data_IF_045878322444
#
_entry.id   IF_045878322444
#
_cell.length_a   1.000
_cell.length_b   1.000
_cell.length_c   1.000
_cell.angle_alpha   90.00
_cell.angle_beta   90.00
_cell.angle_gamma   90.00
#
_symmetry.space_group_name_H-M   'P 1'
#
loop_
_entity.id
_entity.type
_entity.pdbx_description
1 polymer ?
#
# COMPACT_ATOMS: atom_id res chain seq x y z
N UNK A 1 -25.84 -25.35 -15.40
CA UNK A 1 -26.49 -24.28 -16.08
C UNK A 1 -26.14 -22.64 -15.82
N UNK A 2 -25.06 -22.52 -16.87
CA UNK A 2 -24.47 -21.32 -16.61
C UNK A 2 -25.00 -20.13 -16.73
N UNK A 3 -26.14 -19.65 -15.30
CA UNK A 3 -26.67 -18.28 -16.00
C UNK A 3 -25.63 -17.25 -16.46
N UNK A 4 -26.33 -16.60 -17.67
CA UNK A 4 -25.33 -15.32 -18.06
C UNK A 4 -25.63 -14.46 -16.97
N UNK A 5 -24.59 -13.07 -16.55
CA UNK A 5 -25.24 -12.18 -15.84
C UNK A 5 -25.57 -11.62 -16.41
N UNK A 6 -26.48 -11.11 -15.48
CA UNK A 6 -28.01 -10.00 -16.16
C UNK A 6 -27.06 -8.99 -16.42
N UNK A 7 -26.48 -8.20 -17.14
CA UNK A 7 -26.18 -6.60 -17.58
C UNK A 7 -28.48 -6.17 -17.50
N UNK A 8 -28.07 -5.51 -16.38
CA UNK A 8 -29.54 -4.89 -16.26
C UNK A 8 -29.56 -4.57 -17.36
N UNK A 9 -30.73 -4.59 -18.61
CA UNK A 9 -30.83 -3.58 -20.02
C UNK A 9 -32.02 -2.64 -19.07
N UNK A 10 -31.31 -1.53 -19.75
CA UNK A 10 -31.12 -0.04 -19.40
C UNK A 10 -30.41 0.97 -19.05
N UNK A 11 -29.18 0.30 -17.42
CA UNK A 11 -28.48 1.16 -17.16
C UNK A 11 -28.05 2.26 -18.02
N UNK A 12 -28.24 3.21 -17.74
CA UNK A 12 -27.56 4.35 -18.60
C UNK A 12 -26.23 4.85 -17.92
N UNK A 13 -24.94 5.01 -18.72
CA UNK A 13 -23.94 5.69 -18.44
C UNK A 13 -23.70 7.02 -18.39
N UNK A 14 -23.39 7.55 -18.07
CA UNK A 14 -22.38 8.99 -17.47
C UNK A 14 -21.16 9.42 -18.68
N UNK A 15 -20.85 10.55 -18.59
CA UNK A 15 -19.61 11.26 -19.53
C UNK A 15 -18.10 10.31 -19.27
N UNK A 16 -18.52 10.23 -17.79
CA UNK A 16 -17.56 9.60 -16.58
C UNK A 16 -17.25 7.86 -17.12
N UNK A 17 -18.37 7.46 -17.64
CA UNK A 17 -18.41 6.03 -18.49
C UNK A 17 -18.84 5.30 -16.96
N UNK A 18 -18.98 5.74 -15.40
CA UNK A 18 -19.75 5.04 -14.75
C UNK A 18 -21.31 5.31 -15.12
N UNK A 19 -21.75 4.96 -14.29
CA UNK A 19 -23.49 4.77 -14.27
C UNK A 19 -23.76 6.50 -13.85
N UNK A 20 -24.71 6.65 -15.17
CA UNK A 20 -24.86 8.75 -15.07
C UNK A 20 -25.89 8.77 -13.98
N UNK A 21 -26.22 8.58 -12.85
CA UNK A 21 -27.13 8.66 -11.70
C UNK A 21 -26.42 8.25 -10.24
N UNK A 22 -25.11 8.44 -10.30
CA UNK A 22 -24.43 7.98 -8.95
C UNK A 22 -25.12 8.00 -7.83
N UNK A 23 -25.71 9.10 -7.47
CA UNK A 23 -26.61 9.18 -6.18
C UNK A 23 -27.40 8.35 -6.08
N UNK A 24 -28.00 8.22 -6.93
CA UNK A 24 -29.06 6.81 -6.97
C UNK A 24 -28.42 6.03 -6.62
N UNK A 25 -27.45 5.34 -6.81
CA UNK A 25 -26.78 4.24 -6.71
C UNK A 25 -25.94 4.00 -5.75
N UNK A 26 -25.61 5.04 -4.96
CA UNK A 26 -24.76 5.55 -3.54
C UNK A 26 -24.99 4.82 -2.34
N UNK A 27 -26.45 4.09 -2.13
CA UNK A 27 -26.85 3.27 -1.47
C UNK A 27 -27.25 2.15 -1.56
N UNK A 28 -26.84 1.55 -2.70
CA UNK A 28 -27.35 0.38 -2.90
C UNK A 28 -26.24 -1.18 -2.57
N UNK A 29 -26.99 -2.24 -2.36
CA UNK A 29 -25.89 -3.03 -2.10
C UNK A 29 -25.35 -3.30 -2.84
N UNK A 30 -24.13 -4.03 -3.22
CA UNK A 30 -23.27 -4.37 -4.16
C UNK A 30 -22.98 -5.98 -3.97
N UNK A 31 -22.95 -6.81 -5.04
CA UNK A 31 -22.99 -8.06 -5.20
C UNK A 31 -21.72 -8.84 -4.52
N UNK A 32 -21.12 -9.52 -4.30
CA UNK A 32 -19.93 -10.29 -5.08
C UNK A 32 -19.48 -10.14 -6.35
N UNK A 33 -18.83 -9.20 -6.49
CA UNK A 33 -18.43 -9.35 -8.16
C UNK A 33 -17.13 -9.46 -8.49
N UNK A 34 -16.20 -9.88 -7.73
CA UNK A 34 -15.12 -10.07 -7.78
C UNK A 34 -15.33 -11.93 -8.01
N UNK A 35 -15.00 -11.88 -9.38
CA UNK A 35 -14.95 -13.74 -9.64
C UNK A 35 -13.80 -14.29 -10.15
N UNK A 36 -12.41 -13.20 -10.23
CA UNK A 36 -11.33 -13.66 -10.13
C UNK A 36 -10.10 -13.18 -9.23
N UNK A 37 -8.90 -13.68 -8.90
CA UNK A 37 -7.92 -13.06 -8.61
C UNK A 37 -7.46 -12.58 -9.19
N UNK A 38 -7.05 -10.96 -9.51
CA UNK A 38 -6.51 -10.20 -10.39
C UNK A 38 -5.04 -10.52 -10.18
N UNK A 39 -4.35 -11.52 -9.45
CA UNK A 39 -3.11 -12.00 -9.47
C UNK A 39 -2.53 -13.89 -9.17
N UNK A 40 -1.84 -14.00 -9.55
CA UNK A 40 -1.88 -15.80 -8.78
C UNK A 40 -1.45 -15.54 -7.47
N UNK A 41 -2.37 -16.40 -6.80
CA UNK A 41 -2.18 -15.98 -5.16
C UNK A 41 -0.68 -17.37 -4.77
N UNK A 42 -0.40 -17.68 -5.56
CA UNK A 42 0.52 -18.80 -5.09
C UNK A 42 1.88 -18.35 -5.60
N UNK A 43 2.00 -17.09 -5.96
CA UNK A 43 2.99 -16.63 -6.20
C UNK A 43 3.12 -15.39 -5.28
N UNK A 44 2.39 -15.06 -4.06
CA UNK A 44 2.14 -13.89 -3.00
C UNK A 44 2.76 -14.35 -1.65
N UNK A 45 3.62 -13.74 -1.02
CA UNK A 45 3.73 -13.89 0.06
C UNK A 45 3.04 -12.93 1.20
N UNK A 46 2.66 -11.52 0.62
CA UNK A 46 1.92 -10.66 1.74
C UNK A 46 1.51 -9.71 1.37
N UNK A 47 0.26 -9.36 1.41
CA UNK A 47 -0.66 -8.56 1.44
C UNK A 47 -0.88 -7.51 2.42
N UNK A 48 -1.01 -5.87 2.07
CA UNK A 48 -1.02 -5.28 2.78
C UNK A 48 -2.63 -5.19 3.34
N UNK A 49 -2.95 -4.73 4.77
CA UNK A 49 -4.22 -4.11 5.27
C UNK A 49 -4.67 -3.32 4.67
N UNK A 50 -6.11 -2.95 4.69
CA UNK A 50 -6.61 -2.22 4.34
C UNK A 50 -6.67 -1.24 5.52
N UNK A 51 -6.76 0.12 5.02
CA UNK A 51 -6.38 1.73 6.07
C UNK A 51 -5.15 1.39 6.74
N UNK A 52 -4.31 0.34 6.61
CA UNK A 52 -3.13 0.47 6.92
C UNK A 52 -1.75 2.11 6.65
N UNK A 53 -0.84 1.81 6.82
CA UNK A 53 0.55 2.63 6.54
C UNK A 53 0.79 2.22 5.64
N UNK A 54 0.45 1.24 5.20
CA UNK A 54 1.36 0.92 3.61
C UNK A 54 2.18 1.59 2.72
N UNK A 55 2.73 2.08 1.93
CA UNK A 55 3.13 2.87 1.29
C UNK A 55 2.77 3.87 0.98
N UNK A 56 1.85 4.91 0.88
CA UNK A 56 1.49 6.33 0.97
C UNK A 56 0.54 6.43 1.10
N UNK A 57 0.20 7.85 1.90
CA UNK A 57 -1.62 8.00 1.92
C UNK A 57 -2.78 8.21 0.33
N UNK A 58 -3.39 6.98 0.80
CA UNK A 58 -4.68 6.89 -0.30
C UNK A 58 -5.89 6.42 0.52
N UNK A 59 -6.39 7.89 0.76
CA UNK A 59 -7.39 7.87 1.38
C UNK A 59 -9.28 8.34 0.19
N UNK A 60 -10.21 8.37 0.88
CA UNK A 60 -11.17 8.61 0.29
C UNK A 60 -12.10 9.86 0.96
N UNK A 61 -13.07 9.64 1.06
CA UNK A 61 -13.76 10.81 1.29
C UNK A 61 -14.11 11.59 2.60
N UNK A 62 -14.31 10.40 3.41
CA UNK A 62 -14.53 10.03 4.56
C UNK A 62 -13.27 9.58 5.48
N UNK A 63 -12.17 9.31 4.94
CA UNK A 63 -11.17 8.99 5.66
C UNK A 63 -9.52 10.21 5.75
N UNK A 64 -8.99 10.07 6.48
CA UNK A 64 -7.64 10.71 6.63
C UNK A 64 -6.49 10.09 7.19
N UNK A 65 -5.38 10.43 5.66
CA UNK A 65 -3.82 9.35 6.52
C UNK A 65 -4.04 7.93 7.08
N UNK A 66 -4.28 7.34 5.01
CA UNK A 66 -4.20 5.94 5.65
C UNK A 66 -4.64 5.32 4.20
N UNK A 67 -3.73 4.40 4.28
CA UNK A 67 -4.16 3.63 2.58
C UNK A 67 -5.41 2.73 2.71
N UNK A 68 -6.21 3.19 1.73
CA UNK A 68 -7.41 2.22 1.21
C UNK A 68 -6.86 1.26 -0.06
N UNK A 69 -6.03 1.18 -0.08
CA UNK A 69 -5.46 0.49 -1.46
C UNK A 69 -5.34 -0.94 -0.80
N UNK A 70 -4.61 -1.83 -1.32
CA UNK A 70 -3.91 -3.32 -1.12
C UNK A 70 -2.64 -3.39 -1.59
N UNK A 71 -1.79 -3.48 -1.52
CA UNK A 71 -0.42 -3.99 -1.60
C UNK A 71 -0.09 -5.04 -2.13
N UNK A 72 -0.40 -6.56 -2.85
CA UNK A 72 0.37 -7.68 -3.11
C UNK A 72 2.14 -7.71 -3.05
N UNK A 73 2.39 -8.27 -2.53
CA UNK A 73 4.09 -8.61 -2.47
C UNK A 73 4.17 -10.23 -2.71
N UNK A 74 4.71 -10.40 -4.39
CA UNK A 74 5.42 -11.82 -4.33
C UNK A 74 6.47 -11.79 -3.47
N UNK A 75 6.44 -13.63 -4.07
CA UNK A 75 7.69 -13.86 -2.86
C UNK A 75 8.89 -13.57 -3.33
N UNK A 76 9.35 -13.31 -4.96
CA UNK A 76 10.40 -12.79 -5.46
C UNK A 76 10.26 -11.19 -6.20
N UNK A 77 9.87 -10.22 -4.95
CA UNK A 77 9.18 -8.81 -5.22
C UNK A 77 10.05 -8.18 -6.50
N UNK A 78 11.32 -8.66 -5.95
CA UNK A 78 12.08 -7.63 -6.75
C UNK A 78 12.57 -7.92 -8.39
N UNK A 79 12.47 -9.42 -8.17
CA UNK A 79 12.79 -10.15 -9.83
C UNK A 79 11.38 -10.14 -10.15
N UNK A 80 10.17 -10.28 -9.90
CA UNK A 80 9.39 -10.42 -10.61
C UNK A 80 8.18 -9.00 -11.02
N UNK A 81 8.55 -7.67 -10.26
CA UNK A 81 7.73 -6.70 -10.29
C UNK A 81 6.96 -5.85 -11.12
N UNK A 82 8.08 -6.61 -12.51
CA UNK A 82 7.44 -5.62 -13.61
C UNK A 82 7.30 -7.02 -14.78
N UNK A 83 7.07 -8.17 -14.38
CA UNK A 83 6.77 -9.34 -15.10
C UNK A 83 6.01 -9.97 -14.16
N UNK A 84 5.11 -9.99 -13.32
CA UNK A 84 4.03 -10.05 -12.90
C UNK A 84 2.97 -10.06 -13.43
N UNK A 85 2.49 -11.36 -14.26
CA UNK A 85 0.91 -11.33 -14.54
C UNK A 85 -0.29 -10.86 -13.91
N UNK A 86 -0.75 -9.50 -14.23
CA UNK A 86 -1.96 -8.97 -13.88
C UNK A 86 -3.26 -9.17 -14.52
N UNK A 87 -4.25 -9.74 -13.65
CA UNK A 87 -5.71 -10.30 -14.39
C UNK A 87 -6.91 -9.51 -14.22
N UNK A 88 -8.14 -9.24 -15.00
CA UNK A 88 -8.80 -8.81 -14.52
C UNK A 88 -9.41 -9.15 -13.74
N UNK A 89 -10.42 -8.73 -12.23
CA UNK A 89 -10.63 -9.49 -11.74
C UNK A 89 -11.92 -9.55 -11.75
N UNK A 90 -12.63 -9.12 -12.76
CA UNK A 90 -14.55 -9.03 -12.96
C UNK A 90 -14.47 -9.11 -14.11
N UNK A 91 -15.72 -9.28 -14.74
CA UNK A 91 -16.37 -8.99 -16.26
C UNK A 91 -17.32 -7.34 -16.32
N UNK A 92 -16.34 -6.85 -17.27
CA UNK A 92 -16.19 -5.13 -16.93
C UNK A 92 -15.50 -4.81 -18.17
N UNK A 93 -15.51 -3.06 -18.34
CA UNK A 93 -14.97 -2.84 -19.50
C UNK A 93 -13.87 -2.00 -18.97
N UNK A 94 -12.48 -2.01 -19.42
CA UNK A 94 -11.36 -1.40 -18.95
C UNK A 94 -11.73 0.43 -20.08
N UNK A 95 -11.91 1.46 -19.46
CA UNK A 95 -12.57 2.72 -20.05
C UNK A 95 -11.30 3.87 -20.17
N UNK A 96 -9.99 3.63 -19.17
CA UNK A 96 -8.97 4.52 -19.16
C UNK A 96 -7.79 4.23 -18.73
N UNK A 97 -6.96 4.70 -19.39
CA UNK A 97 -5.32 4.88 -18.69
C UNK A 97 -4.71 5.89 -18.56
N UNK A 98 -4.52 5.43 -17.56
CA UNK A 98 -3.77 6.96 -16.42
C UNK A 98 -1.88 7.30 -16.53
N UNK A 99 -1.31 7.32 -17.21
CA UNK A 99 -0.28 7.20 -16.93
C UNK A 99 0.38 8.23 -15.68
N UNK A 100 0.89 7.04 -14.88
CA UNK A 100 0.98 7.31 -13.56
C UNK A 100 2.38 8.40 -13.41
N UNK A 101 1.68 9.81 -12.92
CA UNK A 101 2.38 11.00 -13.35
C UNK A 101 2.58 12.01 -11.82
N UNK A 102 2.18 11.42 -11.43
CA UNK A 102 2.65 12.23 -9.53
C UNK A 102 3.90 11.65 -9.14
N UNK A 103 4.32 12.82 -7.85
CA UNK A 103 5.46 12.68 -7.29
C UNK A 103 5.96 11.66 -6.90
N UNK A 104 5.14 11.11 -6.67
CA UNK A 104 5.29 9.29 -5.91
C UNK A 104 5.31 8.43 -6.92
N UNK A 105 4.57 8.20 -8.00
CA UNK A 105 4.45 7.19 -8.99
C UNK A 105 5.97 6.66 -9.25
N UNK A 106 7.04 7.11 -9.27
CA UNK A 106 7.95 6.44 -9.26
C UNK A 106 9.10 5.77 -8.22
N UNK A 107 8.93 6.00 -7.17
CA UNK A 107 9.36 5.81 -6.19
C UNK A 107 9.42 4.06 -6.02
N UNK A 108 8.89 3.22 -5.96
CA UNK A 108 8.74 1.70 -6.66
C UNK A 108 10.26 1.59 -7.67
N UNK A 109 10.19 1.85 -8.75
CA UNK A 109 11.26 2.32 -9.48
C UNK A 109 12.41 2.76 -8.88
N UNK A 110 12.41 3.77 -8.27
CA UNK A 110 13.83 4.51 -7.24
C UNK A 110 14.86 3.12 -6.31
N UNK A 111 13.22 2.53 -5.61
CA UNK A 111 13.28 1.30 -4.55
C UNK A 111 14.47 0.33 -5.44
N UNK A 112 13.42 0.27 -6.78
CA UNK A 112 14.30 -1.18 -7.46
C UNK A 112 15.95 -0.86 -7.69
N UNK A 113 15.72 0.11 -8.41
CA UNK A 113 17.64 1.00 -8.64
C UNK A 113 18.37 0.60 -7.08
N UNK A 114 17.79 1.62 -6.32
CA UNK A 114 18.68 0.96 -5.19
C UNK A 114 18.66 -0.10 -4.58
N UNK A 115 18.12 -0.96 -4.38
CA UNK A 115 18.23 -2.58 -3.89
C UNK A 115 18.50 -3.25 -5.02
N UNK A 116 18.37 -3.06 -6.15
CA UNK A 116 18.85 -4.16 -7.59
C UNK A 116 20.16 -3.80 -7.98
N UNK A 117 20.68 -2.72 -8.27
CA UNK A 117 21.37 -1.58 -9.11
C UNK A 117 20.86 -1.76 -10.19
N UNK A 118 20.14 -2.39 -10.57
CA UNK A 118 19.47 -2.76 -12.12
C UNK A 118 18.50 -1.34 -12.55
N UNK A 119 18.50 -0.84 -13.64
CA UNK A 119 17.72 0.01 -14.26
C UNK A 119 16.16 -0.35 -14.64
N UNK A 120 14.70 -0.16 -14.13
CA UNK A 120 13.75 -0.47 -14.74
C UNK A 120 13.96 -0.73 -16.03
N UNK A 121 13.09 -1.81 -16.97
CA UNK A 121 12.94 -1.86 -18.23
C UNK A 121 12.53 -0.52 -19.09
N UNK A 122 13.15 0.14 -19.59
CA UNK A 122 12.58 0.98 -20.49
C UNK A 122 11.22 0.78 -21.45
N UNK A 123 11.48 -0.18 -21.79
CA UNK A 123 9.48 -0.59 -22.41
C UNK A 123 8.58 -0.90 -21.14
N UNK A 124 8.72 -0.71 -19.94
CA UNK A 124 7.66 -0.96 -18.98
C UNK A 124 6.90 0.35 -18.97
N UNK A 125 5.45 0.26 -19.09
CA UNK A 125 4.21 1.45 -19.12
C UNK A 125 3.76 1.55 -17.76
N UNK A 126 4.35 2.21 -17.04
CA UNK A 126 3.69 2.46 -15.20
C UNK A 126 2.46 3.21 -15.70
N UNK A 127 1.44 2.34 -15.67
CA UNK A 127 -0.23 2.97 -16.09
C UNK A 127 -1.23 2.55 -14.24
N UNK A 128 -1.79 3.16 -14.53
CA UNK A 128 -3.00 2.66 -13.62
C UNK A 128 -4.34 2.35 -14.70
N UNK A 129 -4.67 1.27 -14.75
CA UNK A 129 -5.92 0.80 -15.16
C UNK A 129 -7.51 0.93 -14.50
N UNK A 130 -8.36 1.56 -15.42
CA UNK A 130 -9.77 1.59 -14.61
C UNK A 130 -10.94 0.49 -15.27
N UNK A 131 -11.34 -0.26 -14.48
CA UNK A 131 -12.38 -1.19 -14.95
C UNK A 131 -13.15 -1.12 -14.07
N UNK A 132 -14.67 -0.63 -15.38
CA UNK A 132 -15.92 -0.47 -15.13
C UNK A 132 -16.64 -2.22 -14.78
N UNK A 133 -16.81 -2.65 -13.66
CA UNK A 133 -17.60 -3.70 -13.48
C UNK A 133 -18.83 -3.86 -14.13
N UNK A 134 -19.38 -5.03 -14.85
CA UNK A 134 -20.61 -5.12 -15.55
C UNK A 134 -21.74 -4.54 -14.03
N UNK A 135 -21.33 -5.51 -12.87
CA UNK A 135 -22.25 -5.96 -12.12
C UNK A 135 -22.20 -4.49 -11.14
N UNK A 136 -21.07 -3.69 -11.34
CA UNK A 136 -20.93 -3.08 -10.69
C UNK A 136 -21.01 -1.60 -11.33
N UNK A 137 -21.97 -0.44 -11.38
CA UNK A 137 -21.42 0.33 -12.95
C UNK A 137 -21.12 1.32 -12.16
N UNK A 138 -21.45 1.69 -10.54
CA UNK A 138 -20.92 3.03 -9.85
C UNK A 138 -19.53 2.83 -8.98
N UNK A 139 -18.56 1.77 -9.30
CA UNK A 139 -17.07 1.71 -8.96
C UNK A 139 -16.45 1.72 -10.23
N UNK A 140 -14.88 2.04 -9.96
CA UNK A 140 -13.77 1.25 -10.28
C UNK A 140 -13.25 0.27 -9.66
N UNK A 141 -12.57 -0.35 -9.85
CA UNK A 141 -11.42 -1.20 -10.15
C UNK A 141 -10.58 -0.57 -10.86
N UNK A 142 -9.47 -0.55 -9.92
CA UNK A 142 -8.02 0.53 -10.25
C UNK A 142 -6.82 -0.31 -10.00
N UNK A 143 -6.47 -0.68 -11.01
CA UNK A 143 -4.87 -1.86 -11.28
C UNK A 143 -3.69 -0.56 -11.26
N UNK A 144 -3.36 -0.55 -10.46
CA UNK A 144 -1.75 0.23 -9.87
C UNK A 144 -0.53 -0.33 -10.66
N UNK A 145 0.26 1.07 -11.36
CA UNK A 145 1.76 0.40 -11.48
C UNK A 145 1.90 -1.10 -12.67
N UNK A 146 1.14 -1.21 -13.59
CA UNK A 146 1.14 -2.33 -14.21
C UNK A 146 1.24 -1.62 -15.79
N UNK A 147 1.93 -2.38 -16.48
CA UNK A 147 2.09 -2.24 -18.64
C UNK A 147 1.47 -2.88 -19.02
N UNK A 148 0.22 -2.18 -18.98
CA UNK A 148 -1.47 -3.02 -19.84
C UNK A 148 -0.52 -3.84 -21.41
N UNK A 149 -1.37 -4.50 -21.56
CA UNK A 149 -1.21 -5.99 -22.40
C UNK A 149 -1.66 -4.58 -24.30
N UNK A 150 -0.67 -5.34 -25.34
CA UNK A 150 -0.96 -3.90 -26.53
C UNK A 150 -2.11 -4.39 -26.92
N UNK A 151 -3.21 -4.97 -26.91
CA UNK A 151 -4.89 -5.27 -27.14
C UNK A 151 -5.10 -3.95 -26.06
N UNK A 152 -5.19 -3.89 -25.03
CA UNK A 152 -5.83 -2.77 -24.35
C UNK A 152 -5.40 -1.26 -24.78
N UNK A 153 -3.86 -0.89 -25.06
CA UNK A 153 -3.51 0.13 -25.17
C UNK A 153 -3.87 0.41 -26.89
N UNK A 154 -4.17 -0.57 -27.68
CA UNK A 154 -4.85 -0.36 -29.04
C UNK A 154 -6.07 0.33 -29.21
N UNK A 155 -6.97 0.24 -28.03
CA UNK A 155 -8.20 0.59 -27.84
C UNK A 155 -8.76 2.06 -26.77
N UNK A 156 -7.86 1.83 -25.64
CA UNK A 156 -7.80 2.80 -24.67
C UNK A 156 -7.30 4.01 -24.47
N UNK A 157 -7.58 5.10 -24.71
CA UNK A 157 -6.81 6.07 -24.73
C UNK A 157 -5.95 6.57 -23.46
N UNK A 158 -4.66 6.75 -23.36
CA UNK A 158 -4.08 7.08 -22.94
C UNK A 158 -4.36 8.54 -22.11
N UNK A 159 -3.98 9.20 -20.92
CA UNK A 159 -3.83 10.23 -20.30
C UNK A 159 -3.40 10.34 -19.05
N UNK A 160 -3.31 11.74 -18.77
CA UNK A 160 -2.56 12.10 -16.99
C UNK A 160 -3.79 11.97 -16.45
N UNK A 161 -3.65 11.81 -15.11
CA UNK A 161 -4.93 11.65 -14.08
C UNK A 161 -5.17 13.25 -14.02
N UNK A 162 -4.32 14.28 -14.42
CA UNK A 162 -4.66 15.61 -14.71
C UNK A 162 -5.86 16.18 -15.79
N UNK A 163 -5.01 15.62 -17.04
CA UNK A 163 -5.99 15.65 -18.19
C UNK A 163 -7.64 14.47 -18.01
N UNK A 164 -7.59 13.54 -17.16
CA UNK A 164 -8.80 13.27 -16.90
C UNK A 164 -9.51 14.21 -15.90
N UNK A 165 -9.23 14.68 -15.15
CA UNK A 165 -9.76 15.44 -14.18
C UNK A 165 -10.29 16.59 -15.14
N UNK A 166 -9.66 17.07 -15.80
CA UNK A 166 -9.88 17.97 -16.59
C UNK A 166 -10.83 18.06 -17.52
N UNK A 167 -11.46 17.01 -17.53
CA UNK A 167 -12.33 16.33 -18.93
C UNK A 167 -11.65 16.73 -19.87
N UNK A 168 -10.03 16.36 -20.69
CA UNK A 168 -9.54 16.67 -21.85
C UNK A 168 -9.36 15.14 -22.13
N UNK A 169 -8.50 14.35 -21.69
CA UNK A 169 -8.81 13.10 -22.08
C UNK A 169 -10.13 12.16 -21.53
N UNK A 170 -10.72 11.44 -22.65
CA UNK A 170 -12.32 11.66 -22.53
C UNK A 170 -12.28 9.39 -22.13
N UNK A 171 -13.42 9.31 -21.97
CA UNK A 171 -13.41 8.05 -21.77
C UNK A 171 -13.29 7.16 -23.25
N UNK A 172 -12.75 5.56 -23.33
CA UNK A 172 -12.96 4.86 -24.65
C UNK A 172 -14.50 4.61 -24.74
N UNK A 173 -15.12 4.79 -26.02
CA UNK A 173 -15.94 4.62 -26.55
C UNK A 173 -16.11 3.26 -27.79
N UNK A 174 -16.32 2.16 -27.20
CA UNK A 174 -16.80 1.28 -26.66
C UNK A 174 -16.07 0.61 -25.26
N UNK A 175 -14.96 1.32 -25.23
CA UNK A 175 -13.73 0.67 -24.48
C UNK A 175 -13.52 -0.95 -24.96
N UNK A 176 -12.78 -1.31 -23.97
CA UNK A 176 -12.25 -2.77 -23.97
C UNK A 176 -13.36 -3.65 -23.41
N UNK A 177 -13.61 -4.39 -23.66
CA UNK A 177 -13.85 -5.72 -23.15
C UNK A 177 -12.94 -6.80 -21.70
N UNK A 178 -13.47 -7.16 -21.23
CA UNK A 178 -12.63 -8.27 -20.08
C UNK A 178 -13.56 -9.08 -19.54
N UNK A 179 -13.53 -10.15 -19.57
CA UNK A 179 -13.72 -11.26 -18.90
C UNK A 179 -13.13 -11.46 -17.33
N UNK A 180 -13.43 -11.76 -16.42
CA UNK A 180 -12.82 -11.80 -14.98
C UNK A 180 -11.62 -13.05 -15.68
N UNK A 181 -10.50 -12.67 -15.36
CA UNK A 181 -9.25 -13.72 -15.20
C UNK A 181 -8.34 -13.83 -16.74
N UNK A 182 -9.07 -12.94 -17.46
CA UNK A 182 -8.33 -12.49 -18.55
C UNK A 182 -6.84 -11.53 -17.81
N UNK A 183 -5.74 -11.71 -18.74
CA UNK A 183 -4.49 -11.26 -18.32
C UNK A 183 -4.80 -9.58 -18.90
N UNK A 184 -4.29 -8.79 -18.54
CA UNK A 184 -4.71 -7.40 -18.66
C UNK A 184 -3.03 -6.57 -18.91
N UNK A 185 -2.90 -6.87 -17.85
CA UNK A 185 -1.01 -6.67 -17.60
C UNK A 185 -0.06 -7.36 -17.40
N UNK A 186 0.97 -6.37 -16.90
CA UNK A 186 2.32 -6.98 -16.09
C UNK A 186 2.50 -5.74 -15.14
N UNK A 187 3.06 -6.08 -13.65
CA UNK A 187 3.50 -5.07 -12.87
C UNK A 187 3.07 -5.37 -11.54
N UNK A 188 3.08 -4.30 -10.80
CA UNK A 188 2.64 -4.95 -9.59
C UNK A 188 0.91 -5.11 -9.47
N UNK A 189 1.20 -6.22 -8.25
CA UNK A 189 -0.27 -6.61 -7.80
C UNK A 189 -1.01 -5.65 -7.05
N UNK A 190 -0.92 -4.07 -7.16
CA UNK A 190 -1.73 -3.26 -6.34
C UNK A 190 -3.04 -3.13 -7.03
N UNK A 191 -4.27 -3.18 -5.90
CA UNK A 191 -5.53 -2.75 -6.29
C UNK A 191 -6.66 -1.95 -5.25
N UNK A 192 -6.90 -0.92 -5.84
CA UNK A 192 -8.12 -0.37 -5.52
C UNK A 192 -9.62 -0.35 -6.20
N UNK A 193 -10.54 -0.60 -4.67
CA UNK A 193 -12.05 -0.49 -5.41
C UNK A 193 -12.39 1.07 -5.21
N UNK A 194 -12.62 1.80 -6.13
CA UNK A 194 -13.37 3.42 -5.85
C UNK A 194 -14.88 3.29 -6.17
N UNK A 195 -15.97 2.81 -5.05
CA UNK A 195 -16.83 3.87 -5.20
C UNK A 195 -17.26 4.84 -5.70
N UNK A 196 -17.86 5.20 -6.51
CA UNK A 196 -18.14 6.85 -6.82
C UNK A 196 -19.77 7.32 -6.27
N UNK A 197 -19.97 8.23 -4.98
CA UNK A 197 -21.46 8.50 -4.54
C UNK A 197 -22.06 9.90 -5.44
N UNK A 198 -21.18 10.52 -5.79
CA UNK A 198 -21.55 11.83 -6.85
C UNK A 198 -20.60 12.10 -7.86
N UNK A 199 -21.35 13.01 -8.20
CA UNK A 199 -20.23 13.74 -9.53
C UNK A 199 -20.70 12.91 -10.96
N UNK A 200 -19.39 12.97 -11.78
CA UNK A 200 -19.42 12.57 -13.32
C UNK A 200 -19.11 11.39 -13.72
N UNK A 201 -18.01 10.57 -12.70
CA UNK A 201 -17.67 8.87 -12.59
C UNK A 201 -16.20 9.20 -13.07
N UNK A 202 -15.49 10.89 -13.71
CA UNK A 202 -14.72 10.46 -14.31
C UNK A 202 -13.02 9.90 -12.95
N UNK A 203 -12.10 9.56 -13.24
CA UNK A 203 -11.48 8.96 -12.40
C UNK A 203 -10.74 10.67 -12.01
N UNK A 204 -9.98 10.45 -10.95
CA UNK A 204 -9.33 11.72 -10.41
C UNK A 204 -8.32 11.07 -9.72
N UNK A 205 -7.26 11.65 -10.00
CA UNK A 205 -6.04 11.82 -9.01
C UNK A 205 -5.96 12.23 -7.37
N UNK A 206 -6.97 12.71 -6.57
CA UNK A 206 -7.36 13.39 -5.87
C UNK A 206 -7.48 12.26 -4.54
N UNK A 207 -6.90 11.61 -4.47
CA UNK A 207 -6.69 10.02 -3.46
C UNK A 207 -6.19 10.26 -2.61
N UNK A 208 -5.63 11.62 -1.95
CA UNK A 208 -4.94 11.80 -0.84
C UNK A 208 -5.73 13.39 -0.40
N UNK A 209 -5.50 13.01 0.64
CA UNK A 209 -5.83 14.84 1.45
C UNK A 209 -5.25 15.57 1.32
N UNK A 210 -4.05 15.61 0.60
CA UNK A 210 -2.46 16.76 0.45
C UNK A 210 -3.29 17.43 -1.15
N UNK A 211 -3.53 16.34 -1.89
CA UNK A 211 -4.12 16.68 -2.74
C UNK A 211 -5.87 16.84 -2.62
N UNK A 212 -6.37 16.56 -2.03
CA UNK A 212 -7.68 17.19 -1.81
C UNK A 212 -7.40 18.64 -1.52
N UNK A 213 -6.59 19.24 -0.54
CA UNK A 213 -6.76 20.52 0.24
C UNK A 213 -6.13 20.89 -0.88
N UNK A 214 -5.41 20.62 -1.91
CA UNK A 214 -4.35 21.68 -2.61
C UNK A 214 -5.36 21.68 -4.00
N UNK A 215 -6.28 21.03 -4.86
CA UNK A 215 -7.05 21.29 -5.51
C UNK A 215 -8.88 20.48 -5.54
N UNK A 216 -8.77 21.27 -4.23
CA UNK A 216 -10.38 20.93 -4.06
C UNK A 216 -11.58 21.53 -4.49
N UNK A 217 -11.25 22.11 -5.56
CA UNK A 217 -12.23 23.25 -6.17
C UNK A 217 -12.32 22.28 -7.43
N UNK A 218 -11.28 21.84 -7.96
CA UNK A 218 -11.24 20.82 -9.51
C UNK A 218 -12.29 19.73 -9.71
N UNK A 219 -12.92 19.60 -10.64
CA UNK A 219 -13.68 18.71 -10.84
C UNK A 219 -13.35 17.43 -10.50
N UNK A 220 -13.51 16.26 -10.13
CA UNK A 220 -13.48 15.13 -9.57
C UNK A 220 -12.84 14.91 -8.09
N UNK A 221 -12.16 16.21 -7.34
CA UNK A 221 -11.76 16.23 -5.99
C UNK A 221 -12.49 16.75 -5.24
N UNK A 222 -13.86 17.74 -5.47
CA UNK A 222 -14.92 17.77 -4.99
C UNK A 222 -16.05 16.38 -4.74
N UNK A 223 -15.49 15.35 -5.59
CA UNK A 223 -16.64 14.22 -6.20
C UNK A 223 -16.82 13.33 -4.59
N UNK A 224 -17.72 13.06 -4.10
CA UNK A 224 -17.44 12.33 -2.55
C UNK A 224 -17.46 10.75 -3.39
N UNK A 225 -16.22 10.10 -2.63
CA UNK A 225 -16.02 8.48 -3.28
C UNK A 225 -15.74 7.94 -1.70
N UNK A 226 -16.23 6.77 -1.97
CA UNK A 226 -16.19 6.04 -0.59
C UNK A 226 -14.82 4.35 -1.50
N UNK A 227 -13.82 4.55 -0.38
CA UNK A 227 -12.90 3.22 -1.29
C UNK A 227 -13.41 1.84 -0.06
N UNK A 228 -13.18 0.44 -1.14
CA UNK A 228 -13.70 -0.70 -0.42
C UNK A 228 -12.25 -1.82 0.04
N UNK A 229 -12.09 -2.60 0.44
CA UNK A 229 -11.37 -3.98 0.30
C UNK A 229 -11.83 -4.23 -0.94
N UNK A 230 -10.96 -4.86 -1.30
CA UNK A 230 -11.33 -6.09 -2.87
C UNK A 230 -12.02 -6.99 -2.09
N UNK A 231 -11.49 -7.65 -0.62
CA UNK A 231 -12.42 -8.74 0.20
C UNK A 231 -13.21 -8.71 0.84
N UNK A 232 -13.97 -7.68 -0.12
CA UNK A 232 -15.51 -7.43 0.45
C UNK A 232 -16.33 -7.79 -0.42
N UNK A 233 -15.70 -7.87 -1.88
CA UNK A 233 -16.66 -7.75 -2.84
C UNK A 233 -16.21 -9.40 -3.50
N UNK A 234 -15.19 -10.11 -3.02
CA UNK A 234 -15.03 -12.08 -3.52
C UNK A 234 -15.61 -12.91 -2.67
N UNK A 235 -16.41 -13.08 -4.21
CA UNK A 235 -17.05 -14.41 -3.84
C UNK A 235 -16.04 -15.40 -3.38
N UNK A 236 -17.12 -16.63 -2.52
CA UNK A 236 -16.05 -17.73 -1.54
C UNK A 236 -15.85 -18.06 -2.42
N UNK A 237 -15.84 -18.68 -3.99
CA UNK A 237 -14.92 -19.31 -4.75
C UNK A 237 -13.21 -18.71 -4.87
N UNK A 238 -13.50 -17.20 -4.72
CA UNK A 238 -12.52 -16.45 -5.24
C UNK A 238 -11.48 -16.54 -3.77
N UNK A 239 -12.36 -16.36 -2.48
CA UNK A 239 -11.58 -15.99 -1.26
C UNK A 239 -10.88 -17.29 -0.91
N UNK A 240 -11.75 -18.84 -1.22
CA UNK A 240 -11.32 -19.89 -0.86
C UNK A 240 -9.79 -20.17 -1.12
N UNK A 241 -8.87 -19.41 -2.42
CA UNK A 241 -7.34 -19.95 -3.42
C UNK A 241 -7.06 -18.91 -2.00
N UNK A 242 -7.27 -18.17 -1.41
CA UNK A 242 -6.48 -17.52 0.40
C UNK A 242 -5.94 -18.60 0.77
N UNK A 243 -7.63 -18.80 1.17
CA UNK A 243 -7.60 -19.70 2.47
C UNK A 243 -6.92 -21.16 2.44
N UNK A 244 -7.04 -21.83 1.20
CA UNK A 244 -6.40 -22.87 0.30
C UNK A 244 -4.35 -22.07 0.96
N UNK A 245 -3.72 -20.97 0.77
CA UNK A 245 -2.11 -21.17 1.19
C UNK A 245 -2.11 -20.40 2.87
N UNK A 246 -3.12 -20.34 3.15
CA UNK A 246 -2.86 -19.24 4.58
C UNK A 246 -4.17 -19.66 5.36
N UNK A 247 -3.92 -19.49 6.81
CA UNK A 247 -5.71 -19.51 7.83
C UNK A 247 -5.70 -18.33 8.29
N UNK A 248 -6.66 -18.03 7.22
CA UNK A 248 -7.15 -16.36 6.97
C UNK A 248 -8.88 -15.62 6.83
N UNK A 249 -9.03 -14.86 7.01
CA UNK A 249 -10.50 -14.37 7.16
C UNK A 249 -10.44 -12.76 6.43
N UNK A 250 -11.56 -12.67 5.94
CA UNK A 250 -11.92 -11.43 5.36
C UNK A 250 -11.46 -9.94 6.50
N UNK A 251 -11.36 -10.13 7.42
CA UNK A 251 -11.38 -9.46 8.15
C UNK A 251 -9.65 -9.62 8.53
N UNK A 252 -9.22 -10.00 8.34
CA UNK A 252 -6.88 -10.16 8.88
C UNK A 252 -6.71 -9.09 7.63
N UNK A 253 -7.29 -8.41 6.78
CA UNK A 253 -6.76 -7.88 5.86
C UNK A 253 -7.93 -6.18 5.89
N UNK A 254 -8.12 -6.26 6.96
CA UNK A 254 -8.94 -4.91 7.51
C UNK A 254 -8.67 -4.67 8.54
N UNK A 255 -8.21 -3.18 8.58
CA UNK A 255 -7.89 -2.07 10.01
C UNK A 255 -9.33 -2.05 9.56
N UNK A 256 -10.52 -2.10 11.15
CA UNK A 256 -11.60 -1.41 11.34
C UNK A 256 -11.49 0.04 11.02
N UNK A 257 -12.56 0.94 11.05
CA UNK A 257 -12.77 2.52 11.16
C UNK A 257 -13.00 2.52 12.67
N UNK A 258 -13.03 1.85 13.37
CA UNK A 258 -12.74 1.85 15.31
C UNK A 258 -11.05 1.67 15.46
N UNK A 259 -10.75 0.74 15.14
CA UNK A 259 -9.66 0.40 15.41
C UNK A 259 -8.52 1.85 14.80
N UNK A 260 -8.52 2.31 13.51
CA UNK A 260 -7.65 3.41 13.35
C UNK A 260 -8.26 4.75 13.78
N UNK A 261 -9.62 4.89 14.36
CA UNK A 261 -10.04 5.59 14.93
C UNK A 261 -9.52 5.78 16.51
N UNK A 262 -9.28 4.79 16.79
CA UNK A 262 -8.45 4.64 18.11
C UNK A 262 -7.32 4.62 18.23
N UNK A 263 -6.50 4.86 16.88
CA UNK A 263 -4.66 4.52 16.75
C UNK A 263 -4.69 5.34 15.59
N UNK A 264 -4.79 6.58 15.40
CA UNK A 264 -4.83 7.29 13.96
C UNK A 264 -3.36 7.47 13.51
N UNK A 265 -2.89 7.62 12.02
CA UNK A 265 -1.75 7.77 11.74
C UNK A 265 -1.71 9.41 11.50
N UNK A 266 -0.31 9.12 11.25
CA UNK A 266 0.16 10.85 10.98
C UNK A 266 1.12 10.89 9.53
N UNK A 267 0.19 11.46 8.75
CA UNK A 267 1.23 12.30 7.93
C UNK A 267 1.92 13.42 7.53
N UNK A 268 2.88 13.40 6.54
CA UNK A 268 3.63 14.96 5.55
C UNK A 268 3.01 14.69 4.38
N UNK A 269 2.40 15.22 4.31
CA UNK A 269 1.95 15.89 2.77
C UNK A 269 0.87 14.25 2.33
N UNK A 270 1.74 13.90 1.46
CA UNK A 270 1.29 12.02 1.11
C UNK A 270 2.05 11.22 1.84
N UNK A 271 3.20 11.38 2.36
CA UNK A 271 4.27 10.55 3.53
C UNK A 271 3.70 9.85 4.96
N UNK A 272 3.44 8.84 5.35
CA UNK A 272 2.94 8.03 6.55
C UNK A 272 4.44 8.52 6.97
N UNK A 273 3.99 9.32 8.66
CA UNK A 273 5.32 9.41 9.39
C UNK A 273 6.17 8.37 9.70
N UNK A 274 4.95 7.18 9.92
CA UNK A 274 4.98 5.49 10.31
C UNK A 274 5.06 4.77 9.23
N UNK A 275 5.88 4.25 8.31
CA UNK A 275 5.07 3.72 7.43
C UNK A 275 5.03 1.90 7.29
N UNK A 276 4.56 0.96 6.70
CA UNK A 276 4.65 -0.22 6.91
C UNK A 276 5.13 -0.97 8.05
N UNK A 277 4.18 -0.87 9.32
CA UNK A 277 4.32 -1.32 10.70
C UNK A 277 2.97 -1.60 10.86
N UNK A 278 2.88 -3.25 10.95
CA UNK A 278 2.13 -4.15 11.29
C UNK A 278 0.78 -4.04 9.76
N UNK A 279 1.86 -3.48 8.58
CA UNK A 279 0.43 -3.29 7.56
C UNK A 279 0.07 -4.35 6.92
N UNK A 280 1.02 -5.91 7.38
CA UNK A 280 0.81 -6.78 5.93
C UNK A 280 0.48 -7.85 6.80
N UNK A 281 -0.64 -8.44 6.13
CA UNK A 281 -0.59 -9.95 6.29
C UNK A 281 0.20 -10.95 5.44
N UNK A 282 0.89 -11.57 6.43
CA UNK A 282 1.98 -12.99 5.40
C UNK A 282 0.89 -13.80 5.08
N UNK A 283 1.17 -14.58 3.77
CA UNK A 283 0.35 -15.94 2.88
C UNK A 283 1.57 -16.87 3.10
N UNK A 284 2.27 -16.89 2.66
CA UNK A 284 3.33 -17.91 2.58
C UNK A 284 4.47 -17.34 2.28
N UNK A 285 5.75 -18.22 1.81
CA UNK A 285 7.21 -17.82 1.88
C UNK A 285 8.32 -18.92 2.79
N UNK A 286 9.14 -18.97 2.43
CA UNK A 286 10.00 -20.44 2.86
C UNK A 286 10.68 -20.20 3.85
N UNK A 287 10.44 -21.40 4.90
CA UNK A 287 10.49 -21.74 6.20
C UNK A 287 11.96 -22.23 6.30
N UNK A 288 12.92 -21.57 5.43
CA UNK A 288 14.41 -21.44 5.62
C UNK A 288 14.31 -20.07 6.44
N UNK A 289 13.27 -19.28 6.65
CA UNK A 289 13.68 -18.54 8.04
C UNK A 289 12.20 -18.44 8.50
N UNK A 290 11.88 -20.15 8.84
CA UNK A 290 10.85 -20.34 10.17
C UNK A 290 11.67 -20.38 11.32
N UNK A 291 11.16 -19.44 12.54
CA UNK A 291 11.06 -19.92 13.83
C UNK A 291 9.48 -19.02 13.73
N UNK A 292 8.44 -19.89 14.50
CA UNK A 292 7.75 -20.81 13.89
C UNK A 292 6.93 -20.70 14.06
N UNK A 293 5.87 -21.46 13.42
CA UNK A 293 4.31 -21.50 13.73
C UNK A 293 3.75 -22.01 15.38
N UNK A 294 3.02 -21.37 15.80
CA UNK A 294 2.89 -21.99 17.57
C UNK A 294 1.53 -23.29 17.14
N UNK A 295 1.47 -24.34 17.72
CA UNK A 295 0.94 -25.04 18.38
C UNK A 295 0.74 -25.76 19.95
N UNK A 296 -0.11 -26.36 20.82
CA UNK A 296 -0.15 -25.55 21.41
C UNK A 296 0.21 -25.64 22.64
N UNK A 297 0.43 -24.64 23.90
CA UNK A 297 1.15 -24.61 25.32
C UNK A 297 1.90 -25.77 25.79
N UNK A 298 3.07 -24.88 26.07
CA UNK A 298 3.85 -25.35 27.19
C UNK A 298 5.23 -23.88 27.10
N UNK A 299 5.41 -23.15 28.12
CA UNK A 299 6.46 -22.09 28.37
C UNK A 299 7.07 -21.97 27.48
N UNK A 300 7.57 -20.40 27.18
CA UNK A 300 7.99 -19.39 26.77
C UNK A 300 9.71 -19.66 26.50
N UNK A 301 10.83 -19.68 25.74
CA UNK A 301 12.01 -18.98 26.09
C UNK A 301 11.83 -17.21 25.07
N UNK A 302 12.39 -16.15 26.12
CA UNK A 302 12.03 -14.56 26.03
C UNK A 302 13.14 -14.65 23.97
N UNK A 303 12.79 -14.35 23.22
CA UNK A 303 13.14 -13.51 21.69
C UNK A 303 14.33 -12.81 21.81
N UNK A 304 15.40 -12.74 21.10
CA UNK A 304 16.34 -11.70 21.82
C UNK A 304 16.82 -11.15 20.37
N UNK A 305 16.93 -9.54 20.86
CA UNK A 305 17.41 -9.02 19.38
C UNK A 305 17.88 -8.83 18.53
N UNK A 306 18.16 -8.98 17.07
CA UNK A 306 18.23 -8.68 16.18
C UNK A 306 19.75 -8.24 16.20
N UNK A 307 21.03 -8.99 15.74
CA UNK A 307 22.36 -8.46 15.68
C UNK A 307 22.71 -7.15 14.84
N UNK A 308 23.49 -6.79 15.46
CA UNK A 308 24.42 -5.03 14.97
C UNK A 308 24.48 -5.55 13.58
N UNK A 309 25.45 -6.82 12.68
CA UNK A 309 25.60 -7.18 11.54
C UNK A 309 24.43 -6.73 10.51
N UNK A 310 23.18 -7.87 11.29
CA UNK A 310 21.97 -8.03 10.77
C UNK A 310 20.90 -6.57 10.33
N UNK A 311 21.60 -5.69 11.64
CA UNK A 311 20.51 -4.22 11.24
C UNK A 311 21.35 -3.95 10.32
N UNK A 312 22.84 -3.68 10.25
CA UNK A 312 23.71 -3.36 9.97
C UNK A 312 23.34 -3.38 7.79
N UNK A 313 22.63 -4.65 7.52
CA UNK A 313 22.40 -5.23 6.11
C UNK A 313 23.83 -4.70 5.36
N UNK A 314 24.71 -4.84 6.13
CA UNK A 314 26.55 -4.37 4.76
C UNK A 314 26.75 -3.59 5.54
N UNK A 315 25.78 -1.75 5.79
CA UNK A 315 26.61 -0.53 5.36
C UNK A 315 27.47 -0.52 6.56
N UNK A 316 28.37 0.51 6.21
CA UNK A 316 28.87 0.78 7.32
C UNK A 316 28.40 1.40 9.01
N UNK A 317 29.03 1.20 9.63
CA UNK A 317 28.52 1.68 11.02
C UNK A 317 29.11 2.86 11.60
N UNK A 318 28.58 3.92 12.08
CA UNK A 318 29.41 5.23 12.51
C UNK A 318 29.06 4.50 14.07
N UNK A 319 28.00 3.94 14.59
CA UNK A 319 28.15 3.65 16.43
C UNK A 319 26.53 2.75 16.52
N UNK A 320 26.74 1.95 17.50
CA UNK A 320 25.80 1.05 17.53
C UNK A 320 25.88 1.17 19.51
N UNK A 321 24.81 0.37 19.95
CA UNK A 321 24.35 0.87 21.47
C UNK A 321 22.88 -0.36 21.39
N UNK A 322 23.13 -0.91 22.84
CA UNK A 322 22.36 -2.00 22.95
C UNK A 322 22.08 -1.69 24.35
N UNK A 323 21.00 -1.95 24.92
CA UNK A 323 20.84 -1.47 26.27
C UNK A 323 19.05 -2.04 26.67
N UNK A 324 18.63 -1.43 27.65
CA UNK A 324 17.21 -1.47 28.42
C UNK A 324 17.09 -0.65 29.02
N UNK A 325 15.89 0.47 29.34
CA UNK A 325 15.14 1.30 30.06
C UNK A 325 15.87 2.52 29.08
N UNK A 326 15.56 3.42 29.52
CA UNK A 326 15.65 5.16 28.90
C UNK A 326 17.29 5.62 29.13
N UNK A 327 18.06 6.06 28.16
CA UNK A 327 19.50 6.14 28.32
C UNK A 327 19.70 6.69 27.12
N UNK A 328 21.21 7.92 27.48
CA UNK A 328 21.57 8.98 26.58
C UNK A 328 23.24 8.27 25.94
N UNK A 329 22.70 7.77 24.59
CA UNK A 329 23.61 7.43 24.07
C UNK A 329 24.87 7.89 24.03
N UNK A 330 26.35 7.27 23.87
CA UNK A 330 27.45 8.22 23.57
C UNK A 330 27.58 8.96 22.39
N UNK A 331 27.99 10.23 22.24
CA UNK A 331 27.74 11.03 20.58
C UNK A 331 28.72 10.11 19.90
N UNK A 332 28.51 10.42 18.50
CA UNK A 332 29.41 10.21 17.71
C UNK A 332 29.09 11.63 16.76
N UNK A 333 30.45 11.64 15.57
CA UNK A 333 30.50 11.99 14.88
C UNK A 333 30.22 11.70 13.54
N UNK A 334 29.28 11.84 12.63
CA UNK A 334 28.72 11.62 11.25
C UNK A 334 29.25 12.81 10.07
N UNK A 335 30.13 11.77 9.53
CA UNK A 335 30.74 12.62 8.66
C UNK A 335 30.22 12.72 6.90
N UNK A 336 29.26 12.08 6.92
CA UNK A 336 27.89 12.07 5.73
C UNK A 336 26.58 11.70 6.47
N UNK A 337 25.26 12.22 5.89
CA UNK A 337 24.43 11.45 5.63
C UNK A 337 24.01 10.35 6.38
N UNK A 338 23.24 9.75 7.26
CA UNK A 338 23.16 8.54 8.02
C UNK A 338 21.56 8.50 8.26
N UNK A 339 21.23 7.07 8.71
CA UNK A 339 20.17 6.58 8.79
C UNK A 339 20.47 6.24 10.35
N UNK A 340 19.31 6.01 11.31
CA UNK A 340 19.29 5.22 12.93
C UNK A 340 18.39 4.22 12.56
N UNK A 341 18.84 3.04 12.73
CA UNK A 341 18.09 1.43 12.83
C UNK A 341 17.94 1.16 14.21
N UNK A 342 16.84 0.86 14.63
CA UNK A 342 16.53 0.97 16.16
C UNK A 342 15.64 -0.44 15.86
N UNK A 343 16.19 -1.37 16.92
CA UNK A 343 15.22 -2.67 16.85
C UNK A 343 14.60 -2.35 18.36
N UNK A 344 13.68 -2.77 18.77
CA UNK A 344 13.04 -2.90 20.20
C UNK A 344 12.32 -4.40 20.44
N UNK A 345 12.19 -4.77 21.70
CA UNK A 345 11.13 -6.11 21.81
C UNK A 345 9.63 -5.74 22.69
N UNK A 346 9.48 -4.29 22.88
CA UNK A 346 8.58 -3.99 23.14
C UNK A 346 8.43 -2.36 23.05
N UNK A 347 7.24 -1.93 23.33
CA UNK A 347 6.89 -0.36 24.18
C UNK A 347 6.69 -0.29 25.32
N UNK A 348 6.36 1.04 25.98
CA UNK A 348 7.06 2.00 25.38
C UNK A 348 8.25 2.52 24.96
N UNK A 349 8.63 3.20 24.01
CA UNK A 349 10.41 3.14 23.47
C UNK A 349 10.05 4.57 22.79
N UNK A 350 10.64 5.60 23.00
CA UNK A 350 10.73 7.04 22.11
C UNK A 350 12.27 6.99 21.82
N UNK A 351 12.81 7.77 20.66
CA UNK A 351 14.10 8.28 20.72
C UNK A 351 14.05 9.56 20.17
N UNK A 352 14.89 10.47 20.62
CA UNK A 352 15.44 11.94 19.74
C UNK A 352 16.45 12.32 19.73
N UNK A 353 17.14 13.02 18.66
CA UNK A 353 17.85 13.61 18.05
C UNK A 353 18.60 14.24 18.93
N UNK A 354 19.23 14.85 18.47
CA UNK A 354 19.85 16.40 18.63
C UNK A 354 21.65 16.15 18.21
N UNK A 355 21.58 16.82 16.93
CA UNK A 355 22.41 17.57 16.02
C UNK A 355 23.02 19.20 16.27
N UNK A 356 22.48 19.73 17.53
CA UNK A 356 23.07 21.10 17.62
C UNK A 356 21.98 21.66 17.26
N UNK A 357 20.79 21.68 17.07
CA UNK A 357 19.60 22.79 16.79
C UNK A 357 18.64 22.48 17.89
N UNK A 358 19.04 21.13 18.77
CA UNK A 358 17.97 21.03 19.76
C UNK A 358 17.48 19.70 19.40
N UNK A 359 16.69 19.31 20.72
CA UNK A 359 16.34 17.22 20.29
C UNK A 359 14.96 17.43 20.14
N UNK A 360 15.03 16.65 18.67
CA UNK A 360 13.48 16.14 18.32
C UNK A 360 13.37 14.93 18.63
N UNK A 361 12.31 14.57 18.51
CA UNK A 361 11.75 12.64 18.14
C UNK A 361 11.64 12.61 17.17
N UNK A 362 12.52 11.50 17.01
CA UNK A 362 12.11 10.73 15.48
C UNK A 362 11.39 9.27 15.23
N UNK A 363 11.04 8.93 16.31
CA UNK A 363 10.32 7.50 16.52
C UNK A 363 9.98 7.52 18.03
N UNK A 364 8.45 6.61 18.00
CA UNK A 364 7.79 6.66 19.05
C UNK A 364 7.22 4.90 18.99
N UNK A 365 7.86 4.00 19.61
CA UNK A 365 6.47 3.16 19.73
C UNK A 365 5.61 2.96 21.54
N UNK A 366 4.43 3.53 20.93
CA UNK A 366 3.60 3.35 22.34
C UNK A 366 3.26 2.01 23.04
N UNK A 367 3.23 2.37 24.15
CA UNK A 367 2.44 1.47 25.29
C UNK A 367 1.24 0.07 24.37
N UNK A 368 1.95 -0.81 24.40
CA UNK A 368 0.89 -1.77 23.74
C UNK A 368 0.45 -2.26 21.98
N UNK A 369 1.83 -1.46 21.74
CA UNK A 369 2.08 -1.84 20.25
C UNK A 369 2.26 -2.99 19.90
N UNK A 370 1.86 -4.11 19.96
CA UNK A 370 1.99 -5.47 19.73
C UNK A 370 3.40 -6.05 20.34
N UNK A 371 3.13 -7.75 20.87
CA UNK A 371 4.22 -8.27 21.56
C UNK A 371 4.97 -8.87 20.65
N UNK A 372 6.44 -8.42 20.32
CA UNK A 372 7.26 -8.59 19.30
C UNK A 372 8.44 -8.08 19.52
N UNK A 373 9.08 -8.11 18.51
CA UNK A 373 10.68 -7.36 18.12
C UNK A 373 10.27 -6.79 17.15
N UNK A 374 10.42 -5.08 17.13
CA UNK A 374 10.03 -4.47 16.05
C UNK A 374 11.53 -3.94 15.16
N UNK A 375 12.03 -3.77 13.81
CA UNK A 375 12.65 -2.56 13.74
C UNK A 375 12.10 -1.50 12.87
N UNK A 376 12.81 -0.21 13.15
CA UNK A 376 12.37 1.01 12.37
C UNK A 376 13.75 1.43 11.78
N UNK A 377 13.60 2.51 10.70
CA UNK A 377 14.69 3.33 10.27
C UNK A 377 14.67 4.37 10.00
N UNK A 378 15.22 5.38 10.43
CA UNK A 378 15.06 6.51 10.34
C UNK A 378 14.98 7.35 8.83
N UNK A 379 14.35 8.36 7.95
CA UNK A 379 14.47 9.00 7.07
C UNK A 379 16.28 9.50 7.04
N UNK A 380 16.83 10.05 6.47
CA UNK A 380 18.19 10.78 6.33
C UNK A 380 18.21 11.58 7.21
N UNK A 381 19.32 11.61 8.69
CA UNK A 381 19.56 12.66 9.04
C UNK A 381 21.02 13.16 8.64
N UNK A 382 21.17 14.58 8.77
CA UNK A 382 22.48 15.14 8.47
C UNK A 382 23.98 14.89 9.60
N UNK A 383 25.26 15.13 8.73
CA UNK A 383 26.12 15.20 9.16
C UNK A 383 26.22 16.13 10.12
N UNK A 384 27.24 15.83 11.63
CA UNK A 384 27.64 16.65 12.42
C UNK A 384 27.54 15.78 14.34
N UNK A 385 28.13 16.41 14.83
CA UNK A 385 27.91 15.95 16.29
C UNK A 385 26.77 15.40 16.54
N UNK A 386 26.00 14.16 16.71
CA UNK A 386 25.13 13.56 17.39
C UNK A 386 24.81 13.09 18.26
N UNK A 387 24.08 13.54 19.54
CA UNK A 387 23.30 12.44 20.11
C UNK A 387 21.97 11.85 20.23
N UNK A 388 22.17 10.93 20.94
CA UNK A 388 20.92 9.75 20.96
C UNK A 388 20.43 10.03 22.31
N UNK A 389 18.97 10.31 21.89
CA UNK A 389 18.15 10.20 23.76
C UNK A 389 17.10 8.91 23.42
N UNK A 390 17.43 8.19 24.42
CA UNK A 390 16.59 7.36 24.27
C UNK A 390 15.32 7.41 25.94
N UNK A 391 13.97 7.36 25.52
CA UNK A 391 13.31 7.32 26.66
C UNK A 391 12.39 5.72 26.72
N UNK A 392 12.12 5.25 27.46
CA UNK A 392 11.65 3.76 27.01
C UNK A 392 11.68 2.88 28.93
N UNK A 393 10.66 2.66 29.12
CA UNK A 393 10.11 1.52 30.10
C UNK A 393 11.61 0.68 30.52
N UNK A 394 11.63 -0.12 31.46
CA UNK A 394 12.56 -0.67 32.20
C UNK A 394 12.63 -1.91 31.83
N UNK A 395 11.26 -2.34 31.35
CA UNK A 395 11.18 -3.68 30.99
C UNK A 395 11.43 -3.60 28.83
N UNK A 396 12.02 -2.86 28.32
CA UNK A 396 11.89 -2.96 27.05
C UNK A 396 13.21 -2.97 26.88
N UNK A 397 13.95 -4.25 26.45
CA UNK A 397 14.98 -4.28 25.08
C UNK A 397 15.20 -3.65 24.29
N UNK A 398 16.42 -2.74 23.88
CA UNK A 398 16.70 -2.06 22.77
C UNK A 398 17.62 -2.14 21.91
N UNK A 399 18.26 -1.92 20.78
CA UNK A 399 19.15 -1.69 20.04
C UNK A 399 19.67 -1.03 18.71
N UNK A 400 20.40 0.08 18.74
CA UNK A 400 19.90 0.67 18.06
C UNK A 400 21.61 1.11 17.26
N UNK A 401 21.86 1.16 15.51
CA UNK A 401 22.76 1.27 15.17
C UNK A 401 22.98 2.99 13.87
N UNK A 402 23.33 3.72 14.65
CA UNK A 402 24.05 4.85 13.08
C UNK A 402 24.44 3.78 11.77
N UNK A 403 23.76 3.94 10.94
CA UNK A 403 24.51 3.81 9.99
C UNK A 403 24.34 4.48 8.51
N UNK A 404 25.88 4.40 7.66
CA UNK A 404 26.12 5.42 6.54
C UNK A 404 25.03 5.17 5.29
N UNK A 405 24.48 6.25 5.15
CA UNK A 405 23.77 5.84 3.58
C UNK A 405 24.69 6.36 2.41
N UNK A 406 23.99 5.87 1.62
CA UNK A 406 25.25 5.40 0.32
C UNK A 406 25.40 6.84 -0.49
#
# INVERSE_FOLDING_TARGET
TTTAPTTTAGTRYGSGGLVADLESWADRELPLFITASHIDISDIESISRFRSNAGHDYTDSFETCCSMKHYFRPKDYYGVRFTQSIYSPVDGVVLYLDEAGTTRSNDWKVDFERETGESPPDDYRDMKMYIRPDDAPNLWIRLHHLSPVEEVLKVVPVGSGEELMLGIARTADPGFRVSAGDLVGHGLGEISVERHLDGNGVPSPCAAGALRAKWGTMPGCVAKRQFHSIFEFMTEEVFEQYRAVADVTRDDFVISVEDRAADPLACEGEDFVIRDVDAYVTLQGNSDTASSTPEPDTATPEASLPSADSLAAGRAVLAAHEGSSSSVLAPFEAVSDFALVVASDAGPIQLSVDDGNGARSIYDRPEGSGRGITTYETAPLGAGSITVLVEADDSVAWRILAVVLP
#
